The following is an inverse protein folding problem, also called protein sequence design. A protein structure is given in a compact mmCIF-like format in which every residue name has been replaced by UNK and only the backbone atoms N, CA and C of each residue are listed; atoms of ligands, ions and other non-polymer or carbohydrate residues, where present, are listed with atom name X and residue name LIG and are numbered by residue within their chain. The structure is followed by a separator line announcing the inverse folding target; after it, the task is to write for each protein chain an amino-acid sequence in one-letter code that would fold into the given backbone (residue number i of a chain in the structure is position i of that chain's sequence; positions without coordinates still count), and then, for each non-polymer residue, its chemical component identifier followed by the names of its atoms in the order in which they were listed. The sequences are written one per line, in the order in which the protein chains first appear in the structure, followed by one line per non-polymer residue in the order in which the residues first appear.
data_IF_405761140584
#
_entry.id   IF_405761140584
#
_cell.length_a   1.000
_cell.length_b   1.000
_cell.length_c   1.000
_cell.angle_alpha   90.00
_cell.angle_beta   90.00
_cell.angle_gamma   90.00
#
_symmetry.space_group_name_H-M   'P 1'
#
loop_
_entity.id
_entity.type
_entity.pdbx_description
1 polymer ?
2 polymer ?
3 non-polymer ?
#
# COMPACT_ATOMS: atom_id res chain seq x y z
N UNK A 36 -19.85 0.00 -16.63
CA UNK A 36 -20.19 1.40 -16.33
C UNK A 36 -19.69 1.91 -14.95
N UNK A 37 -19.92 3.19 -14.72
CA UNK A 37 -19.25 3.99 -13.69
C UNK A 37 -19.86 3.73 -12.30
N UNK A 38 -19.19 4.26 -11.28
CA UNK A 38 -19.73 4.34 -9.93
C UNK A 38 -18.95 5.40 -9.15
N UNK A 39 -19.66 6.22 -8.38
CA UNK A 39 -19.04 7.21 -7.51
C UNK A 39 -19.42 6.93 -6.07
N UNK A 40 -18.50 7.21 -5.15
CA UNK A 40 -18.63 6.85 -3.76
C UNK A 40 -18.33 8.05 -2.88
N UNK A 41 -19.17 8.29 -1.88
CA UNK A 41 -18.80 9.36 -0.97
C UNK A 41 -17.53 8.99 -0.22
N UNK A 42 -16.84 10.01 0.30
CA UNK A 42 -15.62 9.80 1.06
C UNK A 42 -15.85 8.76 2.14
N UNK A 43 -16.99 8.85 2.83
CA UNK A 43 -17.22 7.97 3.97
C UNK A 43 -17.49 6.52 3.53
N UNK A 44 -18.31 6.33 2.50
CA UNK A 44 -18.43 5.00 1.91
C UNK A 44 -17.08 4.46 1.44
N UNK A 45 -16.30 5.30 0.75
CA UNK A 45 -15.00 4.85 0.30
C UNK A 45 -14.21 4.29 1.46
N UNK A 46 -14.16 5.05 2.55
CA UNK A 46 -13.36 4.64 3.69
C UNK A 46 -13.87 3.34 4.27
N UNK A 47 -15.18 3.25 4.52
CA UNK A 47 -15.78 1.98 4.96
C UNK A 47 -15.29 0.78 4.17
N UNK A 48 -15.54 0.80 2.87
CA UNK A 48 -15.18 -0.33 2.02
C UNK A 48 -13.69 -0.58 2.05
N UNK A 49 -12.89 0.49 2.03
CA UNK A 49 -11.45 0.32 1.97
C UNK A 49 -10.94 -0.36 3.22
N UNK A 50 -11.40 0.13 4.36
CA UNK A 50 -11.09 -0.50 5.66
C UNK A 50 -11.44 -1.97 5.64
N UNK A 51 -12.66 -2.30 5.23
CA UNK A 51 -13.13 -3.67 5.26
C UNK A 51 -12.20 -4.58 4.47
N UNK A 52 -11.92 -4.17 3.23
CA UNK A 52 -11.02 -4.94 2.38
C UNK A 52 -9.61 -5.02 2.98
N UNK A 53 -9.14 -3.95 3.62
CA UNK A 53 -7.79 -4.04 4.15
C UNK A 53 -7.74 -4.98 5.34
N UNK A 54 -8.79 -5.00 6.15
CA UNK A 54 -8.93 -6.01 7.18
C UNK A 54 -8.68 -7.39 6.61
N UNK A 55 -9.52 -7.77 5.64
CA UNK A 55 -9.39 -9.10 5.05
C UNK A 55 -7.97 -9.34 4.58
N UNK A 56 -7.48 -8.45 3.72
CA UNK A 56 -6.15 -8.63 3.14
C UNK A 56 -5.11 -8.83 4.23
N UNK A 57 -4.97 -7.86 5.13
CA UNK A 57 -3.92 -7.93 6.13
C UNK A 57 -3.93 -9.22 6.93
N UNK A 58 -5.13 -9.72 7.28
CA UNK A 58 -5.21 -11.07 7.86
C UNK A 58 -4.45 -12.06 6.99
N UNK A 59 -4.75 -12.04 5.68
CA UNK A 59 -4.19 -13.03 4.77
C UNK A 59 -2.69 -12.81 4.54
N UNK A 60 -2.24 -11.55 4.53
CA UNK A 60 -0.83 -11.23 4.30
C UNK A 60 0.03 -11.70 5.46
N UNK A 61 -0.41 -11.41 6.69
CA UNK A 61 0.35 -11.82 7.87
C UNK A 61 0.36 -13.33 7.96
N UNK A 62 -0.79 -13.96 7.72
CA UNK A 62 -0.80 -15.42 7.72
C UNK A 62 0.24 -15.94 6.74
N UNK A 63 0.34 -15.31 5.56
CA UNK A 63 1.29 -15.74 4.53
C UNK A 63 2.72 -15.63 5.02
N UNK A 64 3.07 -14.50 5.64
CA UNK A 64 4.40 -14.34 6.23
C UNK A 64 4.71 -15.46 7.25
N UNK A 65 3.73 -15.79 8.08
CA UNK A 65 3.97 -16.82 9.09
C UNK A 65 4.19 -18.18 8.45
N UNK A 66 3.33 -18.52 7.47
CA UNK A 66 3.47 -19.81 6.80
C UNK A 66 4.83 -19.91 6.14
N UNK A 67 5.30 -18.81 5.57
CA UNK A 67 6.60 -18.84 4.92
C UNK A 67 7.72 -19.00 5.93
N UNK A 68 7.61 -18.40 7.11
CA UNK A 68 8.67 -18.59 8.11
C UNK A 68 8.72 -20.03 8.56
N UNK A 69 7.56 -20.63 8.85
CA UNK A 69 7.52 -22.05 9.16
C UNK A 69 8.09 -22.87 8.01
N UNK A 70 7.71 -22.52 6.78
CA UNK A 70 8.20 -23.23 5.60
C UNK A 70 9.71 -23.21 5.51
N UNK A 71 10.31 -22.03 5.67
CA UNK A 71 11.76 -21.93 5.58
C UNK A 71 12.43 -22.69 6.73
N UNK A 72 11.84 -22.60 7.92
CA UNK A 72 12.45 -23.26 9.07
C UNK A 72 12.44 -24.77 8.91
N UNK A 73 11.34 -25.32 8.39
CA UNK A 73 11.26 -26.76 8.16
C UNK A 73 12.08 -27.16 6.94
N UNK A 74 12.07 -26.32 5.91
CA UNK A 74 12.79 -26.62 4.67
C UNK A 74 14.29 -26.69 4.92
N UNK A 75 14.81 -25.84 5.80
CA UNK A 75 16.19 -25.98 6.24
C UNK A 75 16.39 -27.19 7.15
N UNK A 76 15.33 -27.69 7.79
CA UNK A 76 15.46 -28.70 8.83
C UNK A 76 14.93 -30.08 8.43
N UNK A 77 14.66 -30.30 7.15
CA UNK A 77 14.19 -31.60 6.68
C UNK A 77 12.73 -31.89 7.03
N UNK A 78 12.20 -33.01 6.54
CA UNK A 78 10.80 -33.40 6.82
C UNK A 78 9.98 -33.61 5.56
N UNK A 79 9.41 -34.80 5.44
CA UNK A 79 8.68 -35.17 4.24
C UNK A 79 7.28 -34.59 4.24
N UNK A 80 6.35 -35.32 4.86
CA UNK A 80 4.94 -34.96 4.80
C UNK A 80 4.70 -33.52 5.24
N UNK A 81 5.38 -33.08 6.30
CA UNK A 81 5.11 -31.76 6.87
C UNK A 81 5.39 -30.65 5.86
N UNK A 82 6.50 -30.75 5.13
CA UNK A 82 6.81 -29.74 4.13
C UNK A 82 5.74 -29.70 3.04
N UNK A 83 5.20 -30.87 2.69
CA UNK A 83 4.11 -30.92 1.71
C UNK A 83 2.88 -30.18 2.23
N UNK A 84 2.48 -30.47 3.47
CA UNK A 84 1.31 -29.80 4.05
C UNK A 84 1.48 -28.29 4.08
N UNK A 85 2.67 -27.83 4.48
CA UNK A 85 2.94 -26.39 4.57
C UNK A 85 2.96 -25.74 3.18
N UNK A 86 3.70 -26.34 2.24
CA UNK A 86 3.71 -25.80 0.89
C UNK A 86 2.29 -25.69 0.33
N UNK A 87 1.48 -26.73 0.54
CA UNK A 87 0.10 -26.70 0.02
C UNK A 87 -0.68 -25.58 0.67
N UNK A 88 -0.44 -25.33 1.96
CA UNK A 88 -1.14 -24.25 2.64
C UNK A 88 -0.72 -22.90 2.08
N UNK A 89 0.59 -22.66 2.00
CA UNK A 89 1.07 -21.40 1.46
C UNK A 89 0.53 -21.18 0.06
N UNK A 90 0.50 -22.23 -0.75
CA UNK A 90 -0.09 -22.11 -2.08
C UNK A 90 -1.55 -21.69 -2.01
N UNK A 91 -2.34 -22.32 -1.12
CA UNK A 91 -3.75 -21.98 -1.04
C UNK A 91 -3.95 -20.53 -0.60
N UNK A 92 -3.06 -20.04 0.25
CA UNK A 92 -3.19 -18.67 0.76
C UNK A 92 -2.81 -17.66 -0.30
N UNK A 93 -1.74 -17.96 -1.05
CA UNK A 93 -1.43 -17.16 -2.24
C UNK A 93 -2.60 -17.11 -3.19
N UNK A 94 -3.29 -18.24 -3.39
CA UNK A 94 -4.40 -18.23 -4.32
C UNK A 94 -5.48 -17.27 -3.87
N UNK A 95 -5.89 -17.37 -2.60
CA UNK A 95 -6.92 -16.47 -2.07
C UNK A 95 -6.51 -15.02 -2.23
N UNK A 96 -5.28 -14.69 -1.82
CA UNK A 96 -4.82 -13.32 -1.93
C UNK A 96 -4.87 -12.83 -3.36
N UNK A 97 -4.34 -13.61 -4.30
CA UNK A 97 -4.31 -13.11 -5.68
C UNK A 97 -5.72 -12.90 -6.18
N UNK A 98 -6.65 -13.79 -5.82
CA UNK A 98 -8.03 -13.66 -6.29
C UNK A 98 -8.66 -12.38 -5.76
N UNK A 99 -8.50 -12.12 -4.45
CA UNK A 99 -9.07 -10.90 -3.86
C UNK A 99 -8.44 -9.64 -4.47
N UNK A 100 -7.11 -9.60 -4.52
CA UNK A 100 -6.46 -8.43 -5.07
C UNK A 100 -6.88 -8.17 -6.50
N UNK A 101 -6.87 -9.21 -7.34
CA UNK A 101 -7.21 -9.03 -8.73
C UNK A 101 -8.64 -8.53 -8.89
N UNK A 102 -9.58 -9.10 -8.12
CA UNK A 102 -10.93 -8.55 -8.13
C UNK A 102 -10.97 -7.09 -7.73
N UNK A 103 -10.16 -6.71 -6.71
CA UNK A 103 -10.15 -5.33 -6.24
C UNK A 103 -9.66 -4.41 -7.34
N UNK A 104 -8.64 -4.87 -8.06
CA UNK A 104 -8.06 -4.02 -9.07
C UNK A 104 -8.98 -3.91 -10.26
N UNK A 105 -9.68 -4.99 -10.58
CA UNK A 105 -10.59 -4.95 -11.72
C UNK A 105 -11.77 -4.03 -11.44
N UNK A 106 -12.24 -3.96 -10.19
CA UNK A 106 -13.30 -2.96 -9.95
C UNK A 106 -12.72 -1.55 -9.94
N UNK A 107 -11.50 -1.37 -9.44
CA UNK A 107 -10.89 -0.04 -9.46
C UNK A 107 -10.77 0.46 -10.88
N UNK A 108 -10.13 -0.33 -11.73
CA UNK A 108 -9.93 0.06 -13.10
C UNK A 108 -11.26 0.14 -13.85
N UNK A 109 -12.19 -0.78 -13.59
CA UNK A 109 -13.41 -0.82 -14.38
C UNK A 109 -14.43 0.21 -13.92
N UNK A 110 -14.61 0.40 -12.62
CA UNK A 110 -15.69 1.27 -12.19
C UNK A 110 -15.27 2.50 -11.41
N UNK A 111 -14.21 2.45 -10.61
CA UNK A 111 -14.01 3.59 -9.72
C UNK A 111 -13.15 4.70 -10.32
N UNK A 112 -11.95 4.39 -10.82
CA UNK A 112 -11.04 5.50 -11.12
C UNK A 112 -11.47 6.15 -12.44
N UNK A 113 -12.13 5.44 -13.37
CA UNK A 113 -12.81 6.19 -14.44
C UNK A 113 -13.79 7.23 -13.92
N UNK A 114 -14.53 6.95 -12.85
CA UNK A 114 -15.60 7.84 -12.42
C UNK A 114 -15.12 8.97 -11.53
N UNK A 115 -13.83 9.02 -11.19
CA UNK A 115 -13.33 9.89 -10.13
C UNK A 115 -13.34 11.35 -10.57
N UNK A 116 -14.12 12.18 -9.86
CA UNK A 116 -14.13 13.63 -10.10
C UNK A 116 -13.03 14.34 -9.31
N UNK A 117 -13.21 14.46 -7.99
CA UNK A 117 -12.33 15.27 -7.18
C UNK A 117 -10.89 14.78 -7.28
N UNK A 118 -9.95 15.61 -6.82
CA UNK A 118 -8.55 15.27 -6.93
C UNK A 118 -8.13 14.36 -5.80
N UNK A 119 -8.72 14.57 -4.63
CA UNK A 119 -8.52 13.65 -3.50
C UNK A 119 -8.94 12.23 -3.86
N UNK A 120 -10.04 12.08 -4.60
CA UNK A 120 -10.49 10.73 -4.93
C UNK A 120 -9.61 10.09 -6.01
N UNK A 121 -9.25 10.85 -7.05
CA UNK A 121 -8.28 10.37 -8.04
C UNK A 121 -7.01 9.83 -7.35
N UNK A 122 -6.39 10.67 -6.50
CA UNK A 122 -5.23 10.21 -5.73
C UNK A 122 -5.58 8.97 -4.91
N UNK A 123 -6.78 8.96 -4.32
CA UNK A 123 -7.14 7.84 -3.47
C UNK A 123 -7.11 6.52 -4.23
N UNK A 124 -7.83 6.49 -5.35
CA UNK A 124 -7.96 5.26 -6.11
C UNK A 124 -6.64 4.86 -6.77
N UNK A 125 -5.85 5.83 -7.23
CA UNK A 125 -4.55 5.45 -7.80
C UNK A 125 -3.61 4.92 -6.74
N UNK A 126 -3.67 5.47 -5.53
CA UNK A 126 -2.89 4.89 -4.43
C UNK A 126 -3.37 3.47 -4.12
N UNK A 127 -4.69 3.23 -4.08
CA UNK A 127 -5.20 1.85 -3.88
C UNK A 127 -4.67 0.90 -4.94
N UNK A 128 -4.71 1.32 -6.21
CA UNK A 128 -4.12 0.53 -7.29
C UNK A 128 -2.67 0.15 -6.96
N UNK A 129 -1.86 1.14 -6.59
CA UNK A 129 -0.51 0.84 -6.12
C UNK A 129 -0.46 -0.17 -4.98
N UNK A 130 -1.37 -0.05 -4.02
CA UNK A 130 -1.29 -0.89 -2.85
C UNK A 130 -1.53 -2.33 -3.22
N UNK A 131 -2.58 -2.58 -3.99
CA UNK A 131 -2.92 -3.95 -4.32
C UNK A 131 -1.95 -4.54 -5.33
N UNK A 132 -1.38 -3.74 -6.23
CA UNK A 132 -0.30 -4.30 -7.03
C UNK A 132 0.89 -4.66 -6.16
N UNK A 133 1.22 -3.80 -5.19
CA UNK A 133 2.37 -4.05 -4.31
C UNK A 133 2.16 -5.32 -3.50
N UNK A 134 0.95 -5.56 -3.03
CA UNK A 134 0.70 -6.80 -2.29
C UNK A 134 0.75 -7.98 -3.24
N UNK A 135 0.45 -7.75 -4.52
CA UNK A 135 0.67 -8.81 -5.49
C UNK A 135 2.16 -9.13 -5.59
N UNK A 136 2.99 -8.09 -5.76
CA UNK A 136 4.43 -8.23 -5.83
C UNK A 136 5.04 -8.82 -4.56
N UNK A 137 4.34 -8.71 -3.42
CA UNK A 137 4.93 -9.15 -2.16
C UNK A 137 5.25 -10.62 -2.19
N UNK A 138 4.41 -11.42 -2.83
CA UNK A 138 4.66 -12.86 -2.96
C UNK A 138 4.82 -13.35 -4.41
N UNK A 139 4.84 -12.45 -5.39
CA UNK A 139 4.76 -12.93 -6.76
C UNK A 139 6.12 -13.39 -7.25
N UNK A 140 6.10 -14.16 -8.33
CA UNK A 140 7.27 -14.90 -8.79
C UNK A 140 7.73 -14.35 -10.12
N UNK A 141 9.05 -14.23 -10.28
CA UNK A 141 9.64 -13.92 -11.55
C UNK A 141 8.93 -12.85 -12.36
N UNK A 142 8.42 -13.23 -13.53
CA UNK A 142 7.84 -12.22 -14.41
C UNK A 142 6.54 -11.67 -13.84
N UNK A 143 5.78 -12.49 -13.12
CA UNK A 143 4.60 -11.99 -12.41
C UNK A 143 4.97 -10.95 -11.35
N UNK A 144 6.06 -11.20 -10.63
CA UNK A 144 6.59 -10.17 -9.73
C UNK A 144 6.94 -8.90 -10.49
N UNK A 145 7.61 -9.03 -11.64
CA UNK A 145 8.07 -7.87 -12.40
C UNK A 145 6.89 -7.04 -12.90
N UNK A 146 5.90 -7.69 -13.52
CA UNK A 146 4.70 -7.00 -13.95
C UNK A 146 4.00 -6.28 -12.79
N UNK A 147 3.87 -6.96 -11.64
CA UNK A 147 3.17 -6.34 -10.52
C UNK A 147 3.88 -5.09 -10.05
N UNK A 148 5.20 -5.17 -9.87
CA UNK A 148 5.94 -3.99 -9.41
C UNK A 148 5.81 -2.84 -10.41
N UNK A 149 5.88 -3.14 -11.71
CA UNK A 149 5.75 -2.09 -12.72
C UNK A 149 4.39 -1.39 -12.61
N UNK A 150 3.30 -2.18 -12.53
CA UNK A 150 1.97 -1.57 -12.43
C UNK A 150 1.81 -0.74 -11.18
N UNK A 151 2.36 -1.23 -10.06
CA UNK A 151 2.32 -0.47 -8.80
C UNK A 151 3.03 0.87 -8.94
N UNK A 152 4.23 0.86 -9.53
CA UNK A 152 4.97 2.11 -9.65
C UNK A 152 4.25 3.11 -10.57
N UNK A 153 3.70 2.63 -11.70
CA UNK A 153 2.86 3.50 -12.54
C UNK A 153 1.77 4.16 -11.72
N UNK A 154 1.08 3.36 -10.89
CA UNK A 154 -0.08 3.87 -10.17
C UNK A 154 0.31 4.90 -9.11
N UNK A 155 1.36 4.59 -8.34
CA UNK A 155 1.84 5.52 -7.31
C UNK A 155 2.30 6.83 -7.94
N UNK A 156 3.02 6.74 -9.07
CA UNK A 156 3.45 7.94 -9.79
C UNK A 156 2.26 8.77 -10.26
N UNK A 157 1.20 8.12 -10.73
CA UNK A 157 0.00 8.84 -11.15
C UNK A 157 -0.61 9.59 -9.97
N UNK A 158 -0.86 8.86 -8.89
CA UNK A 158 -1.29 9.48 -7.64
C UNK A 158 -0.40 10.67 -7.27
N UNK A 159 0.91 10.51 -7.42
CA UNK A 159 1.83 11.55 -7.01
C UNK A 159 1.64 12.82 -7.82
N UNK A 160 1.53 12.66 -9.14
CA UNK A 160 1.38 13.84 -9.98
C UNK A 160 0.12 14.62 -9.59
N UNK A 161 -0.97 13.89 -9.35
CA UNK A 161 -2.19 14.60 -8.94
C UNK A 161 -2.03 15.22 -7.56
N UNK A 162 -1.37 14.51 -6.63
CA UNK A 162 -1.24 14.99 -5.25
C UNK A 162 -0.41 16.26 -5.18
N UNK A 163 0.74 16.27 -5.83
CA UNK A 163 1.48 17.52 -6.03
C UNK A 163 0.54 18.61 -6.48
N UNK A 164 -0.13 18.41 -7.62
CA UNK A 164 -0.82 19.52 -8.27
C UNK A 164 -2.21 19.80 -7.72
N UNK A 165 -2.68 19.14 -6.68
CA UNK A 165 -4.05 19.39 -6.27
C UNK A 165 -4.32 19.19 -4.78
N UNK A 166 -3.36 18.73 -4.00
CA UNK A 166 -3.61 18.34 -2.62
C UNK A 166 -2.56 18.99 -1.73
N UNK A 167 -2.95 19.57 -0.60
CA UNK A 167 -1.98 20.21 0.28
C UNK A 167 -1.00 19.18 0.83
N UNK A 168 0.19 19.62 1.24
CA UNK A 168 1.24 18.66 1.62
C UNK A 168 0.93 17.98 2.90
N UNK A 169 -0.01 18.55 3.66
CA UNK A 169 -0.49 17.99 4.90
C UNK A 169 -1.75 17.18 4.70
N UNK A 170 -2.20 17.01 3.46
CA UNK A 170 -3.40 16.21 3.27
C UNK A 170 -3.11 14.77 3.62
N UNK A 171 -3.99 14.13 4.38
CA UNK A 171 -3.76 12.73 4.77
C UNK A 171 -3.68 11.77 3.59
N UNK A 172 -4.43 12.01 2.52
CA UNK A 172 -4.34 11.12 1.37
C UNK A 172 -2.96 11.24 0.74
N UNK A 173 -2.42 12.47 0.75
CA UNK A 173 -1.07 12.68 0.26
C UNK A 173 -0.01 12.08 1.19
N UNK A 174 -0.15 12.28 2.50
CA UNK A 174 0.80 11.67 3.44
C UNK A 174 0.73 10.14 3.39
N UNK A 175 -0.46 9.57 3.23
CA UNK A 175 -0.56 8.15 3.04
C UNK A 175 0.09 7.70 1.75
N UNK A 176 -0.09 8.47 0.69
CA UNK A 176 0.56 8.10 -0.56
C UNK A 176 2.08 8.10 -0.36
N UNK A 177 2.60 9.17 0.25
CA UNK A 177 4.04 9.30 0.45
C UNK A 177 4.58 8.12 1.26
N UNK A 178 3.88 7.78 2.34
CA UNK A 178 4.34 6.71 3.18
C UNK A 178 4.33 5.39 2.44
N UNK A 179 3.22 5.05 1.80
CA UNK A 179 3.14 3.75 1.16
C UNK A 179 4.06 3.68 -0.04
N UNK A 180 4.29 4.81 -0.70
CA UNK A 180 5.19 4.84 -1.85
C UNK A 180 6.64 4.62 -1.41
N UNK A 181 7.08 5.36 -0.39
CA UNK A 181 8.43 5.15 0.12
C UNK A 181 8.62 3.72 0.65
N UNK A 182 7.61 3.15 1.29
CA UNK A 182 7.71 1.75 1.67
C UNK A 182 7.84 0.87 0.42
N UNK A 183 7.07 1.18 -0.62
CA UNK A 183 7.17 0.44 -1.87
C UNK A 183 8.61 0.41 -2.35
N UNK A 184 9.20 1.59 -2.44
CA UNK A 184 10.60 1.74 -2.81
C UNK A 184 11.48 0.83 -1.99
N UNK A 185 11.41 0.98 -0.67
CA UNK A 185 12.38 0.33 0.20
C UNK A 185 12.27 -1.18 0.10
N UNK A 186 11.04 -1.71 0.25
CA UNK A 186 10.82 -3.16 0.33
C UNK A 186 10.82 -3.81 -1.05
N UNK A 187 10.00 -3.31 -1.97
CA UNK A 187 9.88 -3.91 -3.29
C UNK A 187 11.04 -3.47 -4.18
N UNK A 188 11.08 -2.19 -4.53
CA UNK A 188 12.11 -1.70 -5.44
C UNK A 188 13.50 -1.74 -4.83
N UNK A 189 13.59 -1.94 -3.52
CA UNK A 189 14.86 -1.99 -2.80
C UNK A 189 15.75 -0.82 -3.23
N UNK A 190 15.18 0.38 -3.09
CA UNK A 190 15.94 1.62 -3.23
C UNK A 190 15.73 2.41 -1.95
N UNK A 191 16.47 2.05 -0.88
CA UNK A 191 16.47 2.87 0.34
C UNK A 191 16.70 4.34 0.09
N UNK A 192 17.70 4.66 -0.71
CA UNK A 192 17.95 6.02 -1.16
C UNK A 192 16.64 6.73 -1.52
N UNK A 193 15.89 6.16 -2.47
CA UNK A 193 14.76 6.87 -3.03
C UNK A 193 13.59 6.89 -2.05
N UNK A 194 13.37 5.77 -1.35
CA UNK A 194 12.35 5.70 -0.30
C UNK A 194 12.54 6.79 0.73
N UNK A 195 13.76 6.90 1.27
CA UNK A 195 14.02 7.87 2.31
C UNK A 195 13.87 9.28 1.78
N UNK A 196 14.33 9.55 0.56
CA UNK A 196 14.16 10.89 0.00
C UNK A 196 12.68 11.26 -0.09
N UNK A 197 11.86 10.33 -0.56
CA UNK A 197 10.42 10.57 -0.66
C UNK A 197 9.79 10.83 0.70
N UNK A 198 10.16 10.01 1.70
CA UNK A 198 9.61 10.15 3.05
C UNK A 198 10.02 11.47 3.68
N UNK A 199 11.30 11.83 3.60
CA UNK A 199 11.76 13.08 4.18
C UNK A 199 11.06 14.25 3.52
N UNK A 200 11.02 14.26 2.19
CA UNK A 200 10.36 15.34 1.47
C UNK A 200 8.94 15.52 1.96
N UNK A 201 8.17 14.43 1.98
CA UNK A 201 6.77 14.53 2.36
C UNK A 201 6.63 15.02 3.79
N UNK A 202 7.44 14.47 4.69
CA UNK A 202 7.43 14.90 6.09
C UNK A 202 7.64 16.39 6.20
N UNK A 203 8.72 16.89 5.58
CA UNK A 203 9.11 18.28 5.76
C UNK A 203 8.18 19.25 5.06
N UNK A 204 7.63 18.89 3.89
CA UNK A 204 6.58 19.72 3.31
C UNK A 204 5.43 19.89 4.29
N UNK A 205 5.04 18.80 4.95
CA UNK A 205 3.98 18.87 5.96
C UNK A 205 4.38 19.80 7.10
N UNK A 206 5.46 19.45 7.81
CA UNK A 206 6.01 20.23 8.92
C UNK A 206 6.04 21.72 8.60
N UNK A 207 6.54 22.06 7.41
CA UNK A 207 6.43 23.42 6.89
C UNK A 207 5.00 23.93 6.98
N UNK A 208 4.07 23.28 6.28
CA UNK A 208 2.72 23.85 6.23
C UNK A 208 1.99 23.81 7.57
N UNK A 209 2.55 23.14 8.58
CA UNK A 209 1.79 22.77 9.78
C UNK A 209 1.32 23.99 10.57
N UNK A 210 2.22 24.95 10.85
CA UNK A 210 1.84 26.13 11.62
C UNK A 210 0.59 26.84 11.08
N UNK A 211 0.07 26.40 9.93
CA UNK A 211 -0.98 27.08 9.18
C UNK A 211 -2.16 26.14 8.88
N UNK A 212 -2.35 25.12 9.70
CA UNK A 212 -3.45 24.18 9.52
C UNK A 212 -4.35 24.23 10.74
N UNK A 213 -5.63 23.95 10.54
CA UNK A 213 -6.62 24.11 11.58
C UNK A 213 -6.42 23.05 12.67
N UNK A 214 -7.32 23.07 13.66
CA UNK A 214 -7.30 22.05 14.71
C UNK A 214 -7.93 20.75 14.22
N UNK A 215 -9.21 20.78 13.83
CA UNK A 215 -9.87 19.55 13.38
C UNK A 215 -9.24 18.96 12.13
N UNK A 216 -8.31 19.69 11.48
CA UNK A 216 -7.63 19.24 10.28
C UNK A 216 -6.27 18.63 10.57
N UNK A 217 -5.63 19.07 11.64
CA UNK A 217 -4.29 18.66 12.02
C UNK A 217 -4.30 17.36 12.82
N UNK A 218 -5.24 17.21 13.75
CA UNK A 218 -5.43 15.92 14.44
C UNK A 218 -5.82 14.81 13.47
N UNK A 219 -6.32 15.15 12.28
CA UNK A 219 -6.61 14.15 11.28
C UNK A 219 -5.37 13.71 10.51
N UNK A 220 -4.17 14.20 10.88
CA UNK A 220 -2.99 13.91 10.07
C UNK A 220 -1.73 13.55 10.86
N UNK A 221 -1.66 13.87 12.16
CA UNK A 221 -0.45 13.66 12.95
C UNK A 221 0.08 12.24 12.85
N UNK A 222 -0.82 11.27 12.74
CA UNK A 222 -0.42 9.88 12.91
C UNK A 222 0.31 9.36 11.68
N UNK A 223 -0.13 9.78 10.50
CA UNK A 223 0.60 9.47 9.27
C UNK A 223 1.99 10.12 9.29
N UNK A 224 2.07 11.40 9.65
CA UNK A 224 3.36 12.05 9.75
C UNK A 224 4.30 11.31 10.69
N UNK A 225 3.81 10.95 11.88
CA UNK A 225 4.68 10.22 12.80
C UNK A 225 5.10 8.89 12.23
N UNK A 226 4.25 8.26 11.42
CA UNK A 226 4.62 6.99 10.80
C UNK A 226 5.71 7.18 9.77
N UNK A 227 5.61 8.22 8.96
CA UNK A 227 6.68 8.55 8.03
C UNK A 227 7.98 8.84 8.78
N UNK A 228 7.89 9.57 9.92
CA UNK A 228 9.08 9.91 10.69
C UNK A 228 9.69 8.67 11.33
N UNK A 229 8.84 7.75 11.77
CA UNK A 229 9.32 6.52 12.35
C UNK A 229 9.98 5.64 11.31
N UNK A 230 9.31 5.40 10.20
CA UNK A 230 9.93 4.66 9.11
C UNK A 230 11.29 5.27 8.78
N UNK A 231 11.36 6.59 8.65
CA UNK A 231 12.61 7.22 8.27
C UNK A 231 13.71 6.99 9.29
N UNK A 232 13.45 7.33 10.55
CA UNK A 232 14.50 7.12 11.54
C UNK A 232 14.88 5.64 11.60
N UNK A 233 13.96 4.74 11.27
CA UNK A 233 14.29 3.33 11.13
C UNK A 233 15.28 3.13 10.00
N UNK A 234 15.02 3.74 8.86
CA UNK A 234 15.81 3.41 7.69
C UNK A 234 17.21 3.96 7.75
N UNK A 235 17.69 4.49 8.87
CA UNK A 235 19.10 4.86 8.99
C UNK A 235 19.76 3.99 10.07
N UNK B 12 9.29 -1.00 8.10
CA UNK B 12 8.41 -0.86 6.95
C UNK B 12 6.93 -0.89 7.36
N UNK B 13 6.41 0.26 7.78
CA UNK B 13 5.03 0.34 8.27
C UNK B 13 4.13 1.17 7.35
N UNK B 14 3.30 0.48 6.55
CA UNK B 14 2.35 1.11 5.63
C UNK B 14 1.03 1.61 6.30
N UNK B 15 0.32 2.49 5.60
CA UNK B 15 -0.83 3.22 6.14
C UNK B 15 -1.82 2.33 6.93
N UNK B 16 -2.19 2.80 8.13
CA UNK B 16 -3.06 2.02 9.01
C UNK B 16 -4.52 2.03 8.62
N UNK B 17 -5.15 0.91 8.90
CA UNK B 17 -6.58 0.70 8.79
C UNK B 17 -7.32 1.49 9.88
X LIG C 1 -18.12 -2.96 -7.29
X LIG C 1 -18.84 -3.06 -8.53
X LIG C 1 -18.03 -1.51 -6.83
X LIG C 1 -17.70 -1.44 -5.43
X LIG D 1 -13.50 0.01 -2.76
X LIG D 1 -12.51 0.57 -1.90
X LIG D 1 -13.19 -1.47 -3.03
X LIG D 1 -14.40 -2.13 -3.47
#
# INVERSE_FOLDING_TARGET
GSTMDDREDLVYQAKLAEQAERYDEMVESMKKVAGMDVELTVEERNLLSVAYKNVIGARRASWRIISSIEQKEENKGGEDKLKMIREYRQMVETELKLICCDILDVLDKHLIPAANTGESKVFYYKMKGDYHRYLAEFATGNDRKEAAENSLVAYKAASDIAMTELPPTHPIRLGLALNFSVFYYEILNSPDRACRLAKAAFDDAIAELDTLSEESYKDSTLIMQLLRDNLTLWTSDMQGDGEEQNKEALQDVEDENQ
PPPLPKKMIIRANTEPISKD
EDO C1 O1 C2 O2
EDO C1 O1 C2 O2
#
